data_IF_453658186299
#
_entry.id   IF_453658186299
#
_cell.length_a   1.000
_cell.length_b   1.000
_cell.length_c   1.000
_cell.angle_alpha   90.00
_cell.angle_beta   90.00
_cell.angle_gamma   90.00
#
_symmetry.space_group_name_H-M   'P 1'
#
loop_
_entity.id
_entity.type
_entity.pdbx_description
1 polymer ?
#
# COMPACT_ATOMS: atom_id res chain seq x y z
N UNK A 1 -13.27 14.50 0.39
CA UNK A 1 -12.37 13.45 1.07
C UNK A 1 -13.44 12.23 1.38
N UNK A 2 -13.21 11.39 1.00
CA UNK A 2 -13.85 10.09 1.49
C UNK A 2 -13.58 9.94 2.43
N UNK A 3 -13.79 9.72 3.78
CA UNK A 3 -13.75 9.30 5.09
C UNK A 3 -13.58 7.60 5.32
N UNK A 4 -12.23 6.97 4.38
CA UNK A 4 -12.27 5.29 4.80
C UNK A 4 -12.83 4.88 6.13
N UNK A 5 -14.26 3.81 6.20
CA UNK A 5 -14.04 3.27 7.29
C UNK A 5 -13.39 2.27 7.52
N UNK A 6 -12.46 2.23 8.28
CA UNK A 6 -11.26 1.69 8.90
C UNK A 6 -11.93 0.42 9.29
N UNK A 7 -12.73 0.75 10.03
CA UNK A 7 -13.49 -0.90 11.12
C UNK A 7 -14.03 -1.71 10.14
N UNK A 8 -14.71 -0.92 8.85
CA UNK A 8 -15.19 -1.74 7.52
C UNK A 8 -14.08 -1.80 6.62
N UNK A 9 -12.56 -1.87 6.57
CA UNK A 9 -11.91 -1.35 5.06
C UNK A 9 -12.01 -3.05 4.71
N UNK A 10 -11.33 -4.32 5.26
CA UNK A 10 -11.57 -5.60 4.81
C UNK A 10 -12.84 -6.30 4.52
N UNK A 11 -13.94 -5.68 4.71
CA UNK A 11 -15.13 -6.06 4.27
C UNK A 11 -14.93 -6.46 3.19
N UNK A 12 -15.97 -7.73 2.39
CA UNK A 12 -15.66 -8.19 1.03
C UNK A 12 -16.33 -6.52 0.07
N UNK A 13 -15.94 -6.47 -0.84
CA UNK A 13 -16.24 -5.25 -1.87
C UNK A 13 -16.76 -5.80 -3.39
N UNK A 14 -16.06 -6.42 -3.79
CA UNK A 14 -16.23 -7.10 -5.03
C UNK A 14 -16.77 -8.71 -5.00
N UNK A 15 -16.89 -9.18 -5.85
CA UNK A 15 -17.69 -10.86 -6.19
C UNK A 15 -17.04 -11.38 -7.76
N UNK A 16 -16.57 -12.62 -7.57
CA UNK A 16 -16.27 -13.30 -8.88
C UNK A 16 -17.14 -14.88 -8.80
N UNK A 17 -16.63 -15.46 -10.09
CA UNK A 17 -16.96 -17.00 -10.25
C UNK A 17 -16.64 -18.18 -8.34
N UNK A 18 -15.78 -17.52 -7.83
CA UNK A 18 -15.29 -17.97 -6.62
C UNK A 18 -15.61 -17.78 -5.65
N UNK A 19 -16.65 -16.46 -5.64
CA UNK A 19 -17.61 -15.77 -4.48
C UNK A 19 -17.14 -13.96 -4.13
N UNK A 20 -17.24 -13.78 -2.76
CA UNK A 20 -17.25 -12.26 -2.16
C UNK A 20 -15.57 -12.50 -2.53
N UNK A 21 -14.94 -11.49 -2.37
CA UNK A 21 -14.08 -11.16 -2.08
C UNK A 21 -13.54 -9.17 -2.01
N UNK A 22 -12.17 -9.04 -0.69
CA UNK A 22 -11.82 -8.05 -0.96
C UNK A 22 -10.72 -7.38 -1.99
N UNK A 23 -11.41 -6.49 -2.77
CA UNK A 23 -10.68 -5.89 -4.26
C UNK A 23 -9.76 -4.61 -3.90
N UNK A 24 -8.43 -4.59 -3.56
CA UNK A 24 -7.92 -3.18 -3.00
C UNK A 24 -8.35 -1.91 -3.98
N UNK A 25 -8.60 -2.21 -5.44
CA UNK A 25 -8.69 -0.75 -6.04
C UNK A 25 -10.22 -0.28 -6.04
N UNK A 26 -11.37 -1.04 -5.59
CA UNK A 26 -12.57 -0.25 -5.35
C UNK A 26 -12.45 0.32 -4.08
N UNK A 27 -11.67 -0.01 -3.13
CA UNK A 27 -11.42 1.02 -1.93
C UNK A 27 -10.43 2.33 -2.42
N UNK A 28 -9.29 2.17 -3.22
CA UNK A 28 -8.80 3.17 -3.57
C UNK A 28 -9.71 4.60 -4.28
N UNK A 29 -10.59 3.44 -5.23
CA UNK A 29 -11.33 4.35 -5.62
C UNK A 29 -10.77 4.91 -7.47
N UNK A 30 -9.77 4.56 -7.33
CA UNK A 30 -8.89 4.87 -8.68
C UNK A 30 -9.47 3.85 -9.80
N UNK A 31 -9.94 4.20 -10.99
CA UNK A 31 -10.20 3.78 -11.98
C UNK A 31 -9.44 2.95 -12.77
N UNK A 32 -9.25 2.17 -12.36
CA UNK A 32 -8.16 1.02 -13.07
C UNK A 32 -8.32 0.88 -14.19
N UNK A 33 -7.37 1.13 -15.38
CA UNK A 33 -7.32 0.97 -16.85
C UNK A 33 -7.19 -0.88 -16.51
N UNK A 34 -6.74 -1.36 -17.85
CA UNK A 34 -6.24 -2.37 -17.95
C UNK A 34 -4.73 -2.65 -17.38
N UNK A 35 -4.32 -3.36 -16.36
CA UNK A 35 -3.22 -3.76 -15.63
C UNK A 35 -3.03 -5.35 -15.65
N UNK A 36 -1.46 -5.63 -15.06
CA UNK A 36 -0.74 -6.57 -14.96
C UNK A 36 -0.69 -6.92 -13.34
N UNK A 37 -0.17 -8.05 -13.02
CA UNK A 37 0.19 -8.64 -12.32
C UNK A 37 1.00 -7.83 -11.25
N UNK A 38 2.25 -7.40 -12.18
CA UNK A 38 3.54 -6.48 -11.60
C UNK A 38 3.01 -5.42 -10.96
N UNK A 39 1.82 -4.62 -11.27
CA UNK A 39 1.69 -3.40 -10.53
C UNK A 39 0.96 -3.88 -8.65
N UNK A 40 0.05 -4.79 -8.75
CA UNK A 40 0.03 -5.12 -7.06
C UNK A 40 1.46 -5.85 -7.00
N UNK A 41 1.82 -6.57 -7.34
CA UNK A 41 3.00 -6.55 -6.82
C UNK A 41 4.19 -5.54 -6.11
N UNK A 42 3.98 -4.13 -7.11
CA UNK A 42 4.76 -3.19 -6.88
C UNK A 42 4.20 -2.41 -5.58
N UNK A 43 2.65 -2.54 -5.61
CA UNK A 43 2.03 -2.18 -4.28
C UNK A 43 2.43 -2.44 -2.90
N UNK A 44 2.54 -4.09 -3.25
CA UNK A 44 2.88 -4.75 -1.75
C UNK A 44 4.16 -4.52 -1.60
N UNK A 45 5.29 -4.43 -2.63
CA UNK A 45 6.63 -4.33 -2.41
C UNK A 45 6.48 -3.31 -1.66
N UNK A 46 5.88 -2.33 -1.81
CA UNK A 46 6.32 -0.76 -1.17
C UNK A 46 5.71 -0.34 -0.08
N UNK A 47 3.97 -1.09 0.77
CA UNK A 47 3.61 -1.35 1.70
C UNK A 47 4.61 -2.01 2.63
N UNK A 48 4.99 -3.18 2.18
CA UNK A 48 5.96 -4.09 2.69
C UNK A 48 7.30 -3.40 3.54
N UNK A 49 8.04 -2.47 2.25
CA UNK A 49 8.72 -1.62 2.71
C UNK A 49 9.08 -0.12 3.64
N UNK A 50 7.71 -0.01 3.80
CA UNK A 50 6.61 1.44 4.93
C UNK A 50 7.00 0.87 5.76
N UNK A 51 6.06 -0.37 6.12
CA UNK A 51 6.22 -1.29 7.41
C UNK A 51 7.38 -1.52 8.01
N UNK A 52 8.28 -2.06 6.94
CA UNK A 52 9.82 -1.81 7.52
C UNK A 52 10.62 -1.26 7.63
N UNK A 53 10.56 -0.01 6.96
CA UNK A 53 11.10 1.77 7.26
C UNK A 53 11.03 1.97 8.60
N UNK A 54 9.54 1.92 9.26
CA UNK A 54 8.82 2.19 10.76
C UNK A 54 9.54 1.44 11.98
N UNK A 55 9.60 -0.46 11.17
CA UNK A 55 9.88 -1.23 12.50
C UNK A 55 11.50 -1.38 12.41
N UNK A 56 12.11 -0.60 11.80
CA UNK A 56 13.53 -0.31 11.62
C UNK A 56 13.93 0.68 13.24
N UNK A 57 12.90 1.71 13.82
CA UNK A 57 12.98 2.51 14.79
C UNK A 57 13.97 3.88 14.10
N UNK A 58 13.93 4.00 13.19
CA UNK A 58 14.35 5.39 12.31
C UNK A 58 13.53 6.17 12.82
N UNK A 59 13.86 7.37 13.29
CA UNK A 59 12.85 8.75 13.37
C UNK A 59 13.53 9.88 13.72
N UNK A 60 13.23 10.68 13.37
CA UNK A 60 14.10 12.00 13.16
C UNK A 60 14.55 12.52 11.79
N UNK A 61 15.61 13.09 11.70
CA UNK A 61 16.49 13.46 10.82
C UNK A 61 17.47 12.86 9.90
N UNK A 62 17.20 11.09 10.23
CA UNK A 62 17.55 9.70 9.80
C UNK A 62 17.00 9.80 8.64
N UNK A 63 15.76 10.19 8.57
CA UNK A 63 14.56 10.19 8.13
C UNK A 63 14.95 11.18 6.41
N UNK A 64 15.82 11.91 6.08
CA UNK A 64 16.03 12.93 5.00
C UNK A 64 15.87 12.05 3.59
N UNK A 65 16.17 10.93 3.77
CA UNK A 65 16.05 9.92 2.27
C UNK A 65 15.07 8.88 2.59
N UNK A 66 13.79 8.87 3.14
CA UNK A 66 12.72 7.86 3.45
C UNK A 66 12.63 7.19 1.72
N UNK A 67 12.22 7.86 0.99
CA UNK A 67 11.95 7.44 -0.30
C UNK A 67 13.07 6.58 -1.37
N UNK A 68 13.91 7.13 -1.04
CA UNK A 68 15.72 6.62 -1.63
C UNK A 68 16.00 5.78 -0.72
N UNK A 69 16.08 5.30 0.53
CA UNK A 69 16.10 4.32 1.34
C UNK A 69 15.14 2.77 0.53
N UNK A 70 13.71 3.31 0.71
CA UNK A 70 12.78 2.10 -0.01
C UNK A 70 13.12 1.53 -1.52
N UNK A 71 13.18 2.88 -2.27
CA UNK A 71 13.52 2.40 -3.51
C UNK A 71 15.00 1.87 -3.76
N UNK A 72 16.32 1.76 -3.40
CA UNK A 72 17.00 1.13 -2.99
C UNK A 72 17.12 -0.55 -2.24
N UNK A 73 16.05 -0.61 -1.43
CA UNK A 73 15.19 -1.74 -0.87
C UNK A 73 15.01 -2.50 -1.63
N UNK A 74 13.47 -2.05 -2.65
CA UNK A 74 12.96 -2.93 -3.47
C UNK A 74 13.52 -2.87 -5.01
N UNK A 75 14.48 -2.06 -4.91
CA UNK A 75 15.33 -1.89 -6.88
C UNK A 75 13.94 -1.09 -7.68
N UNK A 76 13.48 -0.21 -7.08
CA UNK A 76 12.33 0.88 -7.92
C UNK A 76 12.93 2.03 -7.97
N UNK A 77 12.64 2.83 -9.09
CA UNK A 77 12.69 4.26 -8.88
C UNK A 77 12.17 5.20 -7.93
N UNK A 78 13.40 5.96 -7.34
CA UNK A 78 12.52 7.11 -5.96
C UNK A 78 11.22 7.44 -7.03
N UNK A 79 10.97 8.14 -7.94
CA UNK A 79 9.35 8.47 -8.96
C UNK A 79 8.24 7.18 -8.39
N UNK A 80 8.93 6.03 -8.70
CA UNK A 80 7.74 4.99 -9.10
C UNK A 80 7.08 4.86 -7.52
N UNK A 81 8.57 5.22 -6.15
CA UNK A 81 8.13 4.71 -4.87
C UNK A 81 7.15 6.17 -4.52
N UNK A 82 7.40 7.29 -4.80
CA UNK A 82 6.45 8.64 -4.65
C UNK A 82 5.64 8.04 -4.94
N UNK A 83 5.01 7.60 -6.33
CA UNK A 83 4.10 7.38 -6.73
C UNK A 83 2.85 6.51 -6.11
N UNK A 84 3.64 5.64 -5.32
CA UNK A 84 3.14 4.52 -4.71
C UNK A 84 2.55 5.08 -3.56
N UNK A 85 3.77 5.85 -2.77
CA UNK A 85 3.24 6.46 -1.58
C UNK A 85 1.78 7.79 -1.92
N UNK A 86 1.92 8.61 -2.73
CA UNK A 86 0.80 9.38 -2.92
C UNK A 86 -0.49 8.85 -3.22
N UNK A 87 -0.32 7.34 -3.81
CA UNK A 87 -1.49 6.65 -3.90
C UNK A 87 -2.32 6.17 -2.24
N UNK A 88 -1.35 5.79 -1.95
CA UNK A 88 -2.05 5.15 -0.47
C UNK A 88 -2.39 6.77 0.62
N UNK A 89 -1.69 7.61 0.49
CA UNK A 89 -1.80 8.55 1.63
C UNK A 89 -3.08 9.42 0.55
N UNK A 90 -3.59 9.15 -0.50
CA UNK A 90 -4.88 9.35 -0.71
C UNK A 90 -5.69 8.70 -0.60
N UNK A 91 -6.14 6.97 -0.37
CA UNK A 91 -6.44 5.78 0.11
C UNK A 91 -6.66 6.51 1.64
N UNK A 92 -6.02 7.09 2.37
CA UNK A 92 -5.79 7.63 4.27
C UNK A 92 -5.35 6.12 4.63
N UNK A 93 -4.49 5.46 3.92
CA UNK A 93 -3.99 4.22 4.25
C UNK A 93 -2.71 4.44 4.79
N UNK A 94 -2.08 5.36 4.21
CA UNK A 94 -0.77 6.40 4.76
C UNK A 94 -0.93 7.43 5.12
N UNK A 95 -0.54 8.01 5.89
CA UNK A 95 -0.33 9.60 7.00
C UNK A 95 0.88 10.09 5.79
N UNK A 96 0.88 11.24 5.28
CA UNK A 96 2.05 11.97 5.04
C UNK A 96 3.23 13.44 5.79
N UNK A 97 3.91 13.00 6.04
CA UNK A 97 4.74 13.26 7.48
C UNK A 97 5.53 14.75 6.45
N UNK A 98 4.91 15.65 7.34
CA UNK A 98 5.31 17.11 6.92
C UNK A 98 6.94 17.31 6.91
N UNK A 99 7.47 16.30 7.78
CA UNK A 99 9.00 16.78 8.36
C UNK A 99 9.43 15.68 9.25
N UNK A 100 10.13 14.32 8.94
CA UNK A 100 10.68 13.65 7.84
C UNK A 100 9.47 14.00 6.34
N UNK A 101 9.49 14.79 5.28
CA UNK A 101 8.70 14.09 4.33
C UNK A 101 8.99 12.32 4.00
N UNK A 102 7.65 12.08 4.55
CA UNK A 102 7.98 10.40 4.07
C UNK A 102 6.67 10.16 4.30
N UNK A 103 6.01 8.71 4.01
CA UNK A 103 4.99 8.42 3.83
C UNK A 103 4.53 6.65 5.15
N UNK A 104 4.03 7.09 6.10
CA UNK A 104 3.82 6.14 7.41
C UNK A 104 2.69 5.57 7.21
N UNK A 105 2.60 4.16 8.20
CA UNK A 105 0.71 3.99 8.62
C UNK A 105 -0.19 4.38 8.62
N UNK A 106 -0.91 4.96 8.39
CA UNK A 106 -2.04 5.64 9.23
C UNK A 106 -2.38 5.18 10.46
N UNK A 107 -2.49 6.25 11.22
CA UNK A 107 -2.69 5.84 12.70
C UNK A 107 -3.86 5.23 13.03
N UNK A 108 -3.62 4.03 13.39
CA UNK A 108 -4.91 2.86 13.88
C UNK A 108 -5.63 2.16 12.34
N UNK A 109 -4.82 2.21 11.83
CA UNK A 109 -5.25 0.92 10.69
C UNK A 109 -4.16 -0.04 11.00
N UNK A 110 -4.98 -1.18 10.73
CA UNK A 110 -4.24 -2.55 11.22
C UNK A 110 -3.49 -2.96 9.27
N UNK A 111 -1.97 -1.78 9.61
CA UNK A 111 -1.15 -2.34 8.40
C UNK A 111 -0.88 -3.22 7.88
N UNK A 112 -0.70 -4.61 8.93
CA UNK A 112 -0.12 -5.73 8.63
C UNK A 112 -0.99 -6.50 7.91
N UNK A 113 -2.12 -6.34 8.65
CA UNK A 113 -3.62 -6.60 7.59
C UNK A 113 -4.16 -6.26 6.10
N UNK A 114 -3.90 -5.08 6.05
CA UNK A 114 -3.76 -4.83 4.49
C UNK A 114 -3.14 -5.05 3.64
N UNK A 115 -1.53 -5.03 4.24
CA UNK A 115 -0.73 -6.26 3.45
C UNK A 115 -1.14 -7.08 2.69
N UNK A 116 -1.77 -8.21 4.14
CA UNK A 116 -2.30 -9.90 3.95
C UNK A 116 -3.41 -9.92 2.81
N UNK A 117 -4.55 -8.76 2.72
CA UNK A 117 -5.64 -8.87 2.43
C UNK A 117 -4.93 -8.33 1.08
N UNK A 118 -4.36 -7.61 0.76
CA UNK A 118 -3.80 -7.33 -0.92
C UNK A 118 -2.96 -8.36 -1.64
N UNK A 119 -1.85 -9.09 -0.33
CA UNK A 119 -1.53 -10.28 -1.14
C UNK A 119 -2.37 -11.71 -1.27
N UNK A 120 -3.80 -11.49 -0.36
CA UNK A 120 -4.77 -12.64 -0.91
C UNK A 120 -5.36 -12.38 -2.46
N UNK A 121 -5.76 -11.28 -2.45
CA UNK A 121 -6.26 -10.54 -4.25
C UNK A 121 -5.24 -10.83 -4.97
N UNK A 122 -4.34 -10.44 -4.57
CA UNK A 122 -2.86 -10.88 -6.09
C UNK A 122 -3.22 -12.26 -5.92
N UNK A 123 -3.01 -13.28 -5.16
CA UNK A 123 -2.93 -14.93 -5.62
C UNK A 123 -4.37 -15.14 -5.88
N UNK A 124 -5.28 -14.63 -5.56
CA UNK A 124 -6.70 -14.42 -6.24
C UNK A 124 -6.82 -14.49 -7.67
N UNK A 125 -6.64 -13.06 -8.03
CA UNK A 125 -6.42 -12.42 -9.47
C UNK A 125 -5.78 -12.86 -10.43
N UNK A 126 -4.43 -13.13 -9.77
CA UNK A 126 -3.33 -13.50 -10.28
C UNK A 126 -2.95 -14.94 -10.86
N UNK A 127 -3.44 -15.74 -9.70
CA UNK A 127 -2.51 -17.27 -9.61
C UNK A 127 -1.44 -17.22 -9.11
N UNK A 128 -0.35 -16.18 -8.56
CA UNK A 128 0.54 -16.10 -9.15
C UNK A 128 1.02 -16.16 -6.79
N UNK A 129 2.02 -16.05 -6.70
CA UNK A 129 2.66 -16.00 -5.33
C UNK A 129 3.43 -14.65 -4.72
N UNK A 130 3.39 -13.65 -4.13
CA UNK A 130 3.56 -12.49 -4.10
C UNK A 130 5.48 -12.60 -3.55
#
# INVERSE_FOLDING_TARGET
MRVVDLDNLFEPNSEDGDGPYWDPWEVIAIPAGGYNSSVDLDAIYVLRAIRDGVASGKSGDDYKNYVTDISKRIGMSESHVELWQYIFCSADWCDYGTSPRGCFPAHGLQFDALITAWEAYYVRRWKEEP
#
